data_IF_250212731543
#
_entry.id   IF_250212731543
#
_cell.length_a   1.000
_cell.length_b   1.000
_cell.length_c   1.000
_cell.angle_alpha   90.00
_cell.angle_beta   90.00
_cell.angle_gamma   90.00
#
_symmetry.space_group_name_H-M   'P 1'
#
loop_
_entity.id
_entity.type
_entity.pdbx_description
1 polymer ?
#
# COMPACT_ATOMS: atom_id res chain seq x y z
N UNK A 1 -3.24 9.39 -2.83
CA UNK A 1 -3.03 8.44 -3.33
C UNK A 1 -1.31 8.53 -3.13
N UNK A 2 -0.81 8.95 -4.30
CA UNK A 2 0.75 8.69 -4.47
C UNK A 2 1.50 9.47 -3.38
N UNK A 3 1.23 10.32 -2.28
CA UNK A 3 1.34 11.14 -0.92
C UNK A 3 1.57 9.60 -0.17
N UNK A 4 0.37 8.76 0.16
CA UNK A 4 -0.12 7.76 1.13
C UNK A 4 1.01 6.74 0.56
N UNK A 5 0.75 6.26 -0.95
CA UNK A 5 2.29 5.36 -1.06
C UNK A 5 3.29 5.67 -1.03
N UNK A 6 4.00 6.84 -1.39
CA UNK A 6 5.43 7.41 -0.82
C UNK A 6 5.69 7.29 1.06
N UNK A 7 4.54 7.49 1.54
CA UNK A 7 4.57 7.19 3.14
C UNK A 7 4.77 5.78 3.55
N UNK A 8 3.98 5.12 2.39
CA UNK A 8 3.84 3.40 3.14
C UNK A 8 5.32 2.87 2.65
N UNK A 9 5.92 3.63 1.53
CA UNK A 9 7.00 2.82 1.07
C UNK A 9 8.20 3.27 1.74
N UNK A 10 8.63 3.90 2.08
CA UNK A 10 9.19 5.42 3.07
C UNK A 10 10.71 5.42 2.41
N UNK A 11 10.80 5.00 1.19
CA UNK A 11 11.20 5.47 -0.03
C UNK A 11 12.32 6.50 0.07
N UNK A 12 13.78 6.81 -0.25
CA UNK A 12 14.30 8.00 -0.62
C UNK A 12 13.42 8.80 -1.65
N UNK A 13 14.04 10.46 -1.46
CA UNK A 13 13.07 10.80 -2.26
C UNK A 13 13.76 10.87 -3.93
N UNK A 14 14.80 10.13 -4.65
CA UNK A 14 14.95 9.59 -5.92
C UNK A 14 13.87 8.42 -6.36
N UNK A 15 13.95 7.90 -5.29
CA UNK A 15 12.82 6.43 -5.55
C UNK A 15 11.65 6.81 -5.32
N UNK A 16 10.55 7.92 -4.76
CA UNK A 16 9.26 8.28 -4.60
C UNK A 16 8.73 8.32 -6.17
N UNK A 17 7.62 7.76 -5.85
CA UNK A 17 6.77 7.91 -6.92
C UNK A 17 6.02 8.95 -7.03
N UNK A 18 6.02 9.59 -8.54
CA UNK A 18 5.78 10.72 -9.26
C UNK A 18 4.46 10.06 -9.90
N UNK A 19 4.33 9.36 -10.85
CA UNK A 19 3.37 9.84 -11.56
C UNK A 19 2.78 7.97 -11.74
N UNK A 20 1.78 8.07 -11.83
CA UNK A 20 0.91 7.05 -12.11
C UNK A 20 1.08 6.96 -13.40
N UNK A 21 1.64 5.31 -14.18
CA UNK A 21 1.75 5.12 -15.44
C UNK A 21 0.50 4.66 -16.37
N UNK A 22 -0.45 3.15 -15.46
CA UNK A 22 -0.92 2.31 -15.62
C UNK A 22 -1.93 1.66 -14.83
N UNK A 23 -3.05 0.85 -14.54
CA UNK A 23 -3.43 -0.27 -14.63
C UNK A 23 -2.80 -1.19 -14.62
N UNK A 24 -2.31 -1.90 -13.57
CA UNK A 24 -1.57 -3.23 -13.85
C UNK A 24 -2.72 -4.26 -13.96
N UNK A 25 -2.48 -5.55 -14.58
CA UNK A 25 -3.40 -6.56 -14.61
C UNK A 25 -5.01 -6.45 -14.18
N UNK A 26 -5.47 -6.58 -15.43
CA UNK A 26 -7.11 -6.85 -14.74
C UNK A 26 -7.75 -8.90 -15.00
N UNK A 27 -7.22 -8.99 -13.98
CA UNK A 27 -8.10 -10.54 -13.84
C UNK A 27 -9.80 -9.98 -13.21
N UNK A 28 -10.67 -10.88 -13.37
CA UNK A 28 -12.18 -10.47 -12.92
C UNK A 28 -11.93 -9.21 -11.53
N UNK A 29 -11.63 -8.76 -10.98
CA UNK A 29 -11.33 -8.13 -9.60
C UNK A 29 -12.59 -8.41 -9.02
N UNK A 30 -12.34 -8.83 -7.89
CA UNK A 30 -12.94 -8.93 -6.63
C UNK A 30 -12.64 -7.79 -6.19
N UNK A 31 -13.70 -6.87 -5.87
CA UNK A 31 -13.88 -5.15 -5.49
C UNK A 31 -12.49 -4.93 -4.90
N UNK A 32 -11.58 -5.39 -4.44
CA UNK A 32 -10.86 -5.15 -3.16
C UNK A 32 -8.75 -5.24 -3.78
N UNK A 33 -9.23 -5.08 -4.92
CA UNK A 33 -7.68 -5.10 -4.87
C UNK A 33 -7.50 -4.08 -5.93
N UNK A 34 -6.43 -3.20 -6.03
CA UNK A 34 -5.66 -2.11 -6.43
C UNK A 34 -4.04 -2.34 -7.24
N UNK A 35 -4.17 -2.66 -8.21
CA UNK A 35 -2.94 -2.80 -9.00
C UNK A 35 -2.54 -1.76 -9.67
N UNK A 36 -1.52 -0.73 -9.85
CA UNK A 36 -0.84 0.24 -10.75
C UNK A 36 0.54 0.52 -10.55
N UNK A 37 0.94 0.34 -11.73
CA UNK A 37 2.46 1.01 -12.10
C UNK A 37 2.71 2.75 -12.15
N UNK A 38 3.67 2.72 -11.63
CA UNK A 38 4.07 4.18 -11.43
C UNK A 38 5.27 4.62 -11.78
N UNK A 39 5.73 5.51 -12.06
CA UNK A 39 7.18 5.82 -12.30
C UNK A 39 7.98 6.60 -11.32
N UNK A 40 8.99 6.88 -10.93
CA UNK A 40 10.07 7.11 -9.66
C UNK A 40 10.52 8.15 -10.06
N UNK A 41 10.51 8.91 -9.35
CA UNK A 41 12.00 10.27 -9.67
C UNK A 41 12.69 10.01 -10.39
N UNK A 42 13.64 8.62 -10.08
CA UNK A 42 14.84 8.02 -11.01
C UNK A 42 14.48 7.52 -12.38
N UNK A 43 12.86 7.81 -12.78
CA UNK A 43 12.40 6.93 -14.06
C UNK A 43 11.99 5.63 -14.07
N UNK A 44 12.31 4.82 -12.82
CA UNK A 44 12.61 3.36 -12.93
C UNK A 44 10.89 3.37 -12.82
N UNK A 45 10.31 2.06 -13.03
CA UNK A 45 9.10 1.13 -13.06
C UNK A 45 8.86 0.38 -11.82
N UNK A 46 7.83 0.80 -10.80
CA UNK A 46 7.64 0.39 -9.87
C UNK A 46 5.87 -0.30 -10.29
N UNK A 47 5.41 -1.41 -9.55
CA UNK A 47 4.08 -2.20 -9.97
C UNK A 47 4.01 -1.82 -7.85
N UNK A 48 2.67 -1.19 -8.01
CA UNK A 48 2.15 -1.67 -6.68
C UNK A 48 0.54 -2.25 -6.51
N UNK A 49 0.69 -3.46 -5.86
CA UNK A 49 -0.60 -4.37 -5.40
C UNK A 49 -0.74 -3.91 -4.16
N UNK A 50 -2.26 -3.33 -3.83
CA UNK A 50 -2.41 -2.87 -2.62
C UNK A 50 -3.91 -3.64 -2.33
N UNK A 51 -3.96 -4.13 -0.97
CA UNK A 51 -5.37 -4.93 -0.51
C UNK A 51 -5.95 -4.45 0.54
N UNK A 52 -6.97 -4.58 1.05
CA UNK A 52 -7.77 -4.06 2.29
C UNK A 52 -8.28 -5.69 2.45
N UNK A 53 -7.78 -6.26 3.78
CA UNK A 53 -7.95 -7.92 4.15
C UNK A 53 -8.76 -7.79 5.76
N UNK A 54 -9.90 -8.20 5.19
CA UNK A 54 -10.50 -8.94 6.75
C UNK A 54 -10.10 -10.01 7.34
N UNK A 55 -10.30 -10.91 8.16
CA UNK A 55 -10.61 -12.25 8.29
C UNK A 55 -10.97 -13.06 7.52
N UNK A 56 -12.15 -13.10 7.65
CA UNK A 56 -13.04 -14.01 6.89
C UNK A 56 -12.31 -13.94 5.09
N UNK A 57 -12.08 -13.10 4.61
CA UNK A 57 -10.81 -12.97 3.42
C UNK A 57 -9.45 -13.84 3.40
N UNK A 58 -8.70 -13.27 4.44
CA UNK A 58 -7.42 -13.67 4.66
C UNK A 58 -7.54 -15.11 4.76
N UNK A 59 -8.02 -15.91 6.04
CA UNK A 59 -7.90 -17.28 5.82
C UNK A 59 -8.23 -17.69 4.58
N UNK A 60 -8.85 -17.61 3.78
CA UNK A 60 -9.71 -18.31 2.47
C UNK A 60 -8.79 -18.37 1.36
N UNK A 61 -8.10 -17.34 1.17
CA UNK A 61 -7.56 -17.00 -0.27
C UNK A 61 -6.11 -15.82 -0.33
N UNK A 62 -5.77 -15.65 0.86
CA UNK A 62 -4.48 -14.73 0.30
C UNK A 62 -3.58 -15.15 0.01
N UNK A 63 -3.32 -16.71 -0.24
CA UNK A 63 -2.48 -17.08 -0.77
C UNK A 63 -2.69 -17.62 -2.28
N UNK A 64 -3.84 -17.97 -2.45
CA UNK A 64 -4.58 -17.43 -3.12
C UNK A 64 -4.29 -16.52 -4.68
N UNK A 65 -4.34 -15.35 -4.06
CA UNK A 65 -4.84 -14.33 -4.63
C UNK A 65 -3.40 -13.27 -5.13
N UNK A 66 -2.40 -13.64 -4.18
CA UNK A 66 -0.98 -13.73 -4.72
C UNK A 66 -0.53 -14.65 -5.54
N UNK A 67 -0.86 -15.71 -5.61
CA UNK A 67 -0.09 -16.42 -6.77
C UNK A 67 -0.97 -16.28 -7.94
N UNK A 68 -2.27 -15.61 -7.98
CA UNK A 68 -3.04 -14.92 -9.44
C UNK A 68 -2.32 -13.81 -9.75
N UNK A 69 -2.11 -13.16 -8.59
CA UNK A 69 -0.83 -12.35 -9.35
C UNK A 69 0.33 -12.35 -9.80
N UNK A 70 0.99 -13.18 -9.05
CA UNK A 70 2.14 -13.35 -9.51
C UNK A 70 2.13 -14.43 -10.84
N UNK A 71 1.43 -14.99 -11.11
CA UNK A 71 1.23 -15.80 -12.26
C UNK A 71 1.06 -14.15 -13.29
N UNK A 72 0.21 -13.11 -13.69
CA UNK A 72 -0.07 -12.41 -13.77
C UNK A 72 0.73 -11.47 -14.54
N UNK A 73 1.65 -11.36 -13.01
CA UNK A 73 3.56 -10.56 -13.50
C UNK A 73 4.24 -11.50 -14.04
N UNK A 74 4.55 -12.45 -14.05
CA UNK A 74 4.96 -13.51 -14.96
C UNK A 74 4.75 -13.27 -16.25
N UNK A 75 3.14 -13.60 -16.60
CA UNK A 75 3.11 -13.18 -17.98
C UNK A 75 3.32 -11.85 -18.57
N UNK A 76 3.48 -11.05 -17.80
CA UNK A 76 3.64 -9.33 -18.30
C UNK A 76 5.49 -9.21 -18.35
N UNK A 77 6.10 -10.36 -17.67
CA UNK A 77 7.45 -9.91 -17.51
C UNK A 77 7.99 -10.51 -18.61
N UNK A 78 7.52 -11.96 -19.30
CA UNK A 78 7.83 -12.80 -20.09
C UNK A 78 7.10 -11.78 -21.03
N UNK A 79 6.88 -11.11 -21.70
CA UNK A 79 6.58 -10.04 -22.98
C UNK A 79 6.79 -8.88 -22.68
N UNK A 80 8.18 -8.28 -21.94
CA UNK A 80 8.90 -7.19 -21.61
C UNK A 80 10.06 -7.65 -20.82
N UNK A 81 11.36 -7.97 -21.26
CA UNK A 81 12.61 -8.31 -20.85
C UNK A 81 12.92 -7.15 -19.50
N UNK A 82 12.14 -7.10 -18.47
CA UNK A 82 12.78 -5.84 -17.77
C UNK A 82 12.00 -6.12 -16.20
N UNK A 83 12.77 -6.19 -15.29
CA UNK A 83 12.80 -6.72 -14.05
C UNK A 83 12.48 -5.40 -13.19
N UNK A 84 11.04 -5.49 -13.16
CA UNK A 84 10.41 -4.21 -12.34
C UNK A 84 9.96 -4.47 -10.97
N UNK A 85 10.79 -3.86 -9.93
CA UNK A 85 10.13 -3.95 -8.44
C UNK A 85 8.91 -4.06 -8.54
N UNK A 86 8.23 -5.02 -7.52
CA UNK A 86 6.71 -5.20 -7.17
C UNK A 86 6.92 -4.98 -5.77
N UNK A 87 5.98 -4.02 -5.35
CA UNK A 87 5.20 -3.73 -3.84
C UNK A 87 3.98 -4.15 -3.55
N UNK A 88 3.83 -5.50 -2.31
CA UNK A 88 2.69 -5.57 -2.41
C UNK A 88 2.18 -4.98 -1.12
N UNK A 89 0.82 -4.22 -0.65
CA UNK A 89 0.78 -3.62 0.40
C UNK A 89 -0.59 -4.25 0.89
N UNK A 90 -0.51 -4.91 2.23
CA UNK A 90 -1.77 -5.46 2.58
C UNK A 90 -2.05 -4.50 4.19
N UNK A 91 -3.79 -3.84 3.83
CA UNK A 91 -3.84 -2.95 4.58
C UNK A 91 -5.23 -4.54 5.69
N UNK A 92 -4.24 -4.72 6.58
CA UNK A 92 -5.13 -5.56 8.10
C UNK A 92 -6.33 -4.72 8.88
N UNK A 93 -7.51 -4.98 8.52
CA UNK A 93 -8.18 -4.71 9.75
C UNK A 93 -8.04 -5.91 11.19
N UNK A 94 -7.23 -6.42 11.21
CA UNK A 94 -6.71 -7.48 12.11
C UNK A 94 -5.53 -7.67 12.60
N UNK A 95 -5.27 -8.28 13.81
CA UNK A 95 -4.05 -8.31 14.21
C UNK A 95 -3.15 -9.96 13.54
N UNK A 96 -2.71 -10.06 12.96
CA UNK A 96 -1.91 -11.25 11.90
C UNK A 96 -0.73 -11.36 12.52
N UNK A 97 0.22 -10.57 12.53
CA UNK A 97 1.29 -10.94 13.14
C UNK A 97 2.19 -10.91 14.72
N UNK A 98 1.19 -11.98 15.54
CA UNK A 98 1.34 -11.80 16.56
C UNK A 98 2.95 -11.32 17.30
N UNK A 99 3.71 -11.34 16.76
CA UNK A 99 4.76 -11.16 17.24
C UNK A 99 5.54 -10.32 17.26
N UNK A 100 5.09 -9.53 16.39
CA UNK A 100 4.97 -7.65 16.50
C UNK A 100 4.12 -6.90 16.98
N UNK A 101 4.82 -5.61 17.88
CA UNK A 101 4.00 -4.63 18.04
C UNK A 101 3.85 -3.70 17.04
N UNK A 102 4.56 -4.00 16.14
CA UNK A 102 4.02 -3.00 14.96
C UNK A 102 3.50 -2.68 13.91
N UNK A 103 2.44 -1.52 13.69
CA UNK A 103 1.57 -1.27 12.63
C UNK A 103 2.06 -1.34 11.30
N UNK A 104 3.39 -1.55 11.17
CA UNK A 104 3.66 -1.41 9.65
C UNK A 104 4.98 -2.66 9.79
N UNK A 105 5.00 -3.54 9.24
CA UNK A 105 5.54 -4.65 8.90
C UNK A 105 6.63 -5.16 7.78
N UNK A 106 7.51 -4.51 7.58
CA UNK A 106 7.69 -5.06 5.95
C UNK A 106 9.04 -6.54 5.62
N UNK A 107 8.50 -6.78 4.61
CA UNK A 107 9.60 -8.28 4.19
C UNK A 107 10.25 -7.71 2.81
N UNK A 108 10.88 -8.41 2.64
CA UNK A 108 11.38 -8.07 1.02
C UNK A 108 12.23 -9.14 0.82
N UNK A 109 12.15 -9.37 -0.32
CA UNK A 109 12.71 -10.62 -1.27
C UNK A 109 14.29 -9.96 -2.17
N UNK A 110 15.26 -10.38 -1.22
CA UNK A 110 16.04 -10.01 -2.18
C UNK A 110 16.75 -11.31 -3.10
N UNK A 111 16.99 -10.71 -4.53
CA UNK A 111 17.23 -11.81 -5.66
C UNK A 111 18.95 -12.14 -5.45
N UNK A 112 19.93 -11.08 -5.31
CA UNK A 112 21.53 -11.14 -5.61
C UNK A 112 21.74 -10.69 -4.17
N UNK A 113 23.40 -10.60 -4.29
CA UNK A 113 24.44 -10.00 -3.65
C UNK A 113 24.46 -8.65 -2.86
N UNK A 114 24.06 -8.22 -4.14
CA UNK A 114 23.61 -6.79 -3.97
C UNK A 114 22.71 -5.86 -3.09
N UNK A 115 21.72 -7.05 -2.50
CA UNK A 115 20.64 -6.57 -1.66
C UNK A 115 19.72 -5.56 -1.95
N UNK A 116 19.43 -5.54 -3.47
CA UNK A 116 18.61 -5.03 -4.15
C UNK A 116 16.93 -6.15 -4.14
N UNK A 117 15.66 -5.40 -3.47
CA UNK A 117 14.70 -6.53 -3.30
C UNK A 117 13.82 -6.01 -4.32
N UNK A 118 13.64 -7.35 -4.89
CA UNK A 118 12.75 -7.41 -6.41
C UNK A 118 11.20 -7.04 -6.17
N UNK A 119 10.56 -8.02 -4.94
CA UNK A 119 9.62 -7.90 -3.95
C UNK A 119 9.21 -7.21 -3.09
N UNK A 120 8.35 -6.61 -2.59
CA UNK A 120 8.63 -6.18 -1.30
C UNK A 120 7.44 -6.41 -0.93
N UNK A 121 6.75 -6.59 0.53
CA UNK A 121 5.68 -7.08 1.30
C UNK A 121 5.24 -6.45 2.46
N UNK A 122 4.32 -5.71 2.28
CA UNK A 122 3.94 -4.52 3.87
C UNK A 122 2.50 -5.19 4.29
N UNK A 123 2.74 -4.82 5.25
CA UNK A 123 1.27 -5.41 6.22
C UNK A 123 1.19 -4.52 7.24
N UNK A 124 0.02 -3.22 6.94
CA UNK A 124 -0.25 -2.70 7.24
C UNK A 124 -1.62 -2.65 8.60
N UNK A 125 -0.85 -2.55 9.60
CA UNK A 125 -1.81 -3.70 11.07
C UNK A 125 -2.76 -2.21 11.53
N UNK A 126 -3.84 -1.99 11.08
CA UNK A 126 -4.64 -1.26 11.68
C UNK A 126 -5.14 -0.97 13.05
N UNK A 127 -5.18 -2.13 13.57
CA UNK A 127 -5.57 -2.42 15.21
C UNK A 127 -4.11 -1.98 16.16
N UNK A 128 -2.92 -1.88 15.51
CA UNK A 128 -1.77 -1.84 16.21
C UNK A 128 -1.31 -0.33 16.42
N UNK A 129 -2.27 0.29 15.43
CA UNK A 129 -1.83 1.83 15.86
C UNK A 129 -1.91 2.19 16.79
N UNK A 130 -0.91 3.00 17.69
CA UNK A 130 -1.05 3.62 18.58
C UNK A 130 -1.92 4.90 18.71
N UNK A 131 -2.86 5.27 19.84
CA UNK A 131 -3.76 6.06 19.91
C UNK A 131 -3.42 7.73 20.35
N UNK A 132 -1.82 7.54 20.51
CA UNK A 132 -0.91 8.69 20.53
C UNK A 132 -0.75 9.06 19.76
N UNK A 133 -0.36 10.49 19.02
CA UNK A 133 -0.03 10.73 18.11
C UNK A 133 1.92 10.65 17.47
N UNK A 134 2.19 9.97 16.58
CA UNK A 134 3.84 9.86 16.38
C UNK A 134 3.81 10.53 15.11
N UNK A 135 4.87 11.53 14.86
CA UNK A 135 5.47 12.18 13.95
C UNK A 135 6.03 11.45 12.38
N UNK A 136 4.70 10.82 11.95
CA UNK A 136 5.16 10.12 11.04
C UNK A 136 4.05 10.26 9.89
N UNK A 137 4.32 10.58 8.46
CA UNK A 137 3.30 11.09 7.54
C UNK A 137 2.36 9.26 7.11
N UNK A 138 2.87 7.68 7.36
CA UNK A 138 2.04 6.61 7.10
C UNK A 138 0.86 6.69 8.23
N UNK A 139 1.53 6.93 9.52
CA UNK A 139 0.58 6.96 10.69
C UNK A 139 -0.61 8.34 10.52
N UNK A 140 -0.49 9.25 10.44
CA UNK A 140 -1.33 10.19 10.16
C UNK A 140 -2.27 9.80 8.56
N UNK A 141 -1.54 8.84 7.14
CA UNK A 141 -2.72 8.85 6.55
C UNK A 141 -3.38 7.18 6.99
N UNK A 142 -2.98 6.95 7.74
CA UNK A 142 -3.62 5.36 8.48
C UNK A 142 -4.68 5.81 9.06
N UNK A 143 -4.43 7.28 10.33
CA UNK A 143 -5.61 7.19 11.01
C UNK A 143 -6.76 8.22 10.00
N UNK A 144 -6.32 8.62 8.98
CA UNK A 144 -7.12 9.38 7.73
C UNK A 144 -8.55 8.03 7.07
N UNK A 145 -7.76 6.93 6.78
CA UNK A 145 -8.32 6.20 6.31
C UNK A 145 -9.08 5.51 7.41
N UNK A 146 -8.98 5.23 8.59
CA UNK A 146 -9.36 4.63 9.72
C UNK A 146 -11.02 5.36 10.27
N UNK A 147 -10.69 7.02 9.65
CA UNK A 147 -11.47 8.28 10.33
C UNK A 147 -12.51 8.21 9.03
N UNK A 148 -12.15 7.99 8.07
CA UNK A 148 -13.14 7.61 6.58
C UNK A 148 -14.33 6.12 6.50
N UNK A 149 -13.52 5.53 6.98
CA UNK A 149 -14.19 4.22 7.19
C UNK A 149 -15.28 4.16 8.09
N UNK A 150 -14.79 4.95 9.28
CA UNK A 150 -15.68 4.54 10.47
C UNK A 150 -16.59 5.86 10.83
N UNK A 151 -16.21 6.95 10.68
CA UNK A 151 -16.96 8.30 10.71
C UNK A 151 -15.97 9.81 10.58
N UNK A 152 -16.43 9.95 9.25
CA UNK A 152 -16.13 11.37 8.84
C UNK A 152 -16.15 12.59 9.76
N UNK A 153 -16.93 12.30 10.87
CA UNK A 153 -16.99 13.87 11.77
C UNK A 153 -16.92 13.21 12.96
N UNK A 154 -15.92 12.75 12.96
CA UNK A 154 -15.43 12.37 14.15
C UNK A 154 -14.42 13.47 14.13
N UNK A 155 -13.68 14.00 15.52
CA UNK A 155 -13.18 15.11 16.25
C UNK A 155 -11.70 14.88 15.46
N UNK A 156 -11.19 13.91 15.45
CA UNK A 156 -9.86 13.61 14.88
C UNK A 156 -9.46 13.44 13.40
N UNK A 157 -10.91 13.29 12.54
CA UNK A 157 -10.58 13.75 11.35
C UNK A 157 -10.82 14.59 11.04
N UNK A 158 -11.56 15.72 11.22
CA UNK A 158 -11.38 17.24 11.38
C UNK A 158 -9.83 17.99 11.78
N UNK A 159 -9.37 17.61 12.81
CA UNK A 159 -7.77 17.91 12.99
C UNK A 159 -7.10 17.04 11.96
N UNK A 160 -6.94 16.17 11.54
CA UNK A 160 -6.24 15.53 10.15
C UNK A 160 -6.25 16.57 8.94
N UNK A 161 -7.72 16.25 8.86
CA UNK A 161 -8.28 17.53 7.37
C UNK A 161 -7.62 19.02 7.60
N UNK A 162 -7.47 19.50 8.97
CA UNK A 162 -7.20 20.75 9.39
C UNK A 162 -5.70 20.71 9.54
N UNK A 163 -4.67 19.78 9.64
CA UNK A 163 -3.57 19.22 9.90
C UNK A 163 -2.50 19.44 8.26
N UNK A 164 -2.75 18.79 7.38
CA UNK A 164 -2.09 18.92 5.80
C UNK A 164 -3.62 19.10 4.48
N UNK A 165 -3.33 19.98 4.03
CA UNK A 165 -4.19 20.17 2.62
C UNK A 165 -4.10 18.57 1.91
N UNK A 166 -3.12 18.04 1.84
CA UNK A 166 -3.12 16.75 1.48
C UNK A 166 -4.48 15.93 1.77
N UNK A 167 -5.26 15.75 2.78
CA UNK A 167 -6.16 15.02 3.55
C UNK A 167 -7.53 15.98 3.07
N UNK A 168 -7.50 17.17 3.07
CA UNK A 168 -8.32 17.53 2.50
C UNK A 168 -8.99 17.51 0.88
N UNK A 169 -7.68 17.37 0.17
CA UNK A 169 -7.32 16.99 -1.49
C UNK A 169 -8.20 15.45 -1.25
N UNK A 170 -7.88 14.58 -0.45
CA UNK A 170 -7.78 13.08 -0.16
C UNK A 170 -9.65 12.97 0.10
N UNK A 171 -10.38 13.75 0.81
CA UNK A 171 -11.16 13.71 1.13
C UNK A 171 -12.64 14.23 0.15
N UNK A 172 -11.93 15.18 -1.09
CA UNK A 172 -12.91 15.51 -1.88
C UNK A 172 -13.12 14.73 -3.05
N UNK A 173 -11.70 13.88 -3.44
CA UNK A 173 -11.91 12.76 -4.14
C UNK A 173 -12.46 11.51 -3.95
N UNK A 174 -13.06 11.49 -2.66
CA UNK A 174 -13.96 10.19 -2.42
C UNK A 174 -15.52 11.26 -2.21
N UNK A 175 -15.62 11.52 -2.40
CA UNK A 175 -17.39 12.29 -2.58
C UNK A 175 -17.52 12.30 -3.91
N UNK A 176 -16.88 11.71 -5.58
CA UNK A 176 -17.38 11.41 -6.66
C UNK A 176 -16.94 10.70 -6.63
#
# INVERSE_FOLDING_TARGET
MLAFLNAALECPKEQQIVTIVEKFCSFPIQSNVWNWRFRTASKELITVNMQIRTPEFYHKRSLYYRSSMDQCQIAEQSKRYNTQKVVQINLLTFNLLQESTDFHTKYSLYHDQNRQSRHDVHYLELMKIPNTSIDNALYYWLRFIICVSLNKKSKEYQELINHDPLFQRAALSLEI
#
